data_IF_816852640663
#
_entry.id   IF_816852640663
#
_cell.length_a   1.000
_cell.length_b   1.000
_cell.length_c   1.000
_cell.angle_alpha   90.00
_cell.angle_beta   90.00
_cell.angle_gamma   90.00
#
_symmetry.space_group_name_H-M   'P 1'
#
loop_
_entity.id
_entity.type
_entity.pdbx_description
1 polymer ?
#
# COMPACT_ATOMS: atom_id res chain seq x y z
N UNK A 1 32.67 2.67 -77.48
CA UNK A 1 32.03 3.77 -76.41
C UNK A 1 31.18 2.65 -75.09
N UNK A 2 32.00 2.02 -74.69
CA UNK A 2 32.00 1.07 -73.33
C UNK A 2 31.10 1.95 -72.03
N UNK A 3 30.02 2.27 -71.86
CA UNK A 3 29.36 2.83 -70.07
C UNK A 3 29.45 2.03 -69.26
N UNK A 4 30.51 2.66 -68.82
CA UNK A 4 29.86 1.47 -67.06
C UNK A 4 29.30 2.20 -66.20
N UNK A 5 28.36 1.23 -66.17
CA UNK A 5 27.47 1.56 -64.99
C UNK A 5 28.04 1.12 -63.39
N UNK A 6 28.51 2.25 -62.46
CA UNK A 6 29.14 1.78 -60.98
C UNK A 6 27.53 1.40 -60.15
N UNK A 7 27.39 0.40 -60.11
CA UNK A 7 25.83 0.54 -58.88
C UNK A 7 26.99 0.54 -57.59
N UNK A 8 26.52 1.67 -57.16
CA UNK A 8 27.04 2.53 -55.32
C UNK A 8 25.93 1.40 -54.51
N UNK A 9 26.33 0.33 -53.61
CA UNK A 9 25.24 -0.49 -52.64
C UNK A 9 25.37 0.41 -51.33
N UNK A 10 24.63 0.96 -51.43
CA UNK A 10 24.69 1.63 -49.73
C UNK A 10 23.92 0.42 -48.69
N UNK A 11 24.83 0.15 -47.81
CA UNK A 11 24.35 -0.39 -47.02
C UNK A 11 23.75 -0.14 -45.51
N UNK A 12 22.89 -0.33 -45.45
CA UNK A 12 21.68 0.69 -44.88
C UNK A 12 22.12 -0.26 -43.74
N UNK A 13 23.08 0.51 -42.74
CA UNK A 13 23.42 -0.64 -41.02
C UNK A 13 21.93 -0.43 -40.26
N UNK A 14 21.19 -0.89 -39.83
CA UNK A 14 19.75 -0.55 -39.10
C UNK A 14 20.47 -1.23 -37.93
N UNK A 15 21.01 -0.13 -37.24
CA UNK A 15 21.37 -0.16 -35.62
C UNK A 15 19.88 -0.89 -34.75
N UNK A 16 19.55 -1.87 -34.39
CA UNK A 16 18.52 -2.11 -33.79
C UNK A 16 18.94 -2.13 -32.37
N UNK A 17 18.70 -1.23 -31.75
CA UNK A 17 18.47 -0.72 -30.33
C UNK A 17 17.59 -1.68 -29.97
N UNK A 18 18.25 -2.89 -29.26
CA UNK A 18 17.22 -3.94 -28.38
C UNK A 18 17.39 -3.16 -27.00
N UNK A 19 16.36 -2.51 -26.74
CA UNK A 19 16.19 -2.29 -25.62
C UNK A 19 15.46 -3.52 -25.15
N UNK A 20 16.46 -4.09 -23.76
CA UNK A 20 15.68 -4.96 -23.57
C UNK A 20 14.45 -4.73 -22.26
N UNK A 21 13.57 -5.14 -23.44
CA UNK A 21 11.94 -5.28 -22.37
C UNK A 21 12.39 -5.94 -20.93
N UNK A 22 12.14 -5.28 -19.92
CA UNK A 22 12.59 -5.73 -18.78
C UNK A 22 11.62 -6.68 -17.93
N UNK A 23 11.52 -7.75 -18.27
CA UNK A 23 10.10 -8.73 -17.69
C UNK A 23 9.37 -8.45 -16.65
N UNK A 24 8.39 -8.44 -15.85
CA UNK A 24 7.48 -8.51 -15.15
C UNK A 24 8.09 -9.33 -13.87
N UNK A 25 8.39 -8.90 -12.78
CA UNK A 25 8.63 -9.70 -11.52
C UNK A 25 10.12 -10.20 -11.95
N UNK A 26 11.13 -9.58 -12.19
CA UNK A 26 12.43 -10.08 -12.57
C UNK A 26 13.42 -9.37 -11.67
N UNK A 27 12.88 -8.18 -10.44
CA UNK A 27 13.81 -7.45 -9.34
C UNK A 27 13.57 -8.08 -8.31
N UNK A 28 14.87 -8.98 -7.67
CA UNK A 28 14.98 -9.42 -6.59
C UNK A 28 15.25 -8.17 -5.31
N UNK A 29 14.67 -8.59 -4.19
CA UNK A 29 14.62 -7.39 -3.23
C UNK A 29 16.05 -7.58 -2.34
N UNK A 30 16.84 -7.92 -3.07
CA UNK A 30 18.14 -8.38 -2.11
C UNK A 30 19.13 -6.98 -1.82
N UNK A 31 20.43 -7.35 -1.02
CA UNK A 31 21.26 -6.44 -0.70
C UNK A 31 21.38 -5.23 -1.65
N UNK A 32 21.45 -5.40 -2.71
CA UNK A 32 22.18 -4.56 -3.73
C UNK A 32 20.89 -3.75 -3.80
N UNK A 33 19.79 -4.04 -4.18
CA UNK A 33 18.38 -3.57 -4.26
C UNK A 33 18.10 -2.25 -3.21
N UNK A 34 18.45 -2.92 -2.11
CA UNK A 34 18.43 -1.97 -0.52
C UNK A 34 18.90 -0.93 -0.84
N UNK A 35 20.58 -1.20 -1.30
CA UNK A 35 21.76 -0.32 -1.29
C UNK A 35 21.39 1.03 -2.63
N UNK A 36 20.51 0.31 -3.18
CA UNK A 36 19.90 1.71 -4.16
C UNK A 36 18.97 2.31 -4.12
N UNK A 37 18.18 1.44 -3.23
CA UNK A 37 16.82 2.56 -2.80
C UNK A 37 17.15 3.48 -1.74
N UNK A 38 18.22 3.13 -0.80
CA UNK A 38 18.72 4.36 0.05
C UNK A 38 19.41 5.30 -0.59
N UNK A 39 19.98 4.94 -1.75
CA UNK A 39 20.81 6.23 -2.54
C UNK A 39 19.35 7.30 -3.03
N UNK A 40 18.60 6.50 -3.34
CA UNK A 40 17.18 7.64 -4.11
C UNK A 40 16.41 7.68 -3.21
N UNK A 41 16.09 7.39 -2.07
CA UNK A 41 15.03 7.84 -1.22
C UNK A 41 15.60 8.11 0.12
N UNK A 42 14.55 8.63 1.35
CA UNK A 42 15.25 9.04 2.18
C UNK A 42 14.81 8.52 3.47
N UNK A 43 14.63 6.92 2.92
CA UNK A 43 14.07 6.07 4.19
C UNK A 43 15.06 4.90 4.59
N UNK A 44 15.22 4.41 5.11
CA UNK A 44 15.99 3.31 6.21
C UNK A 44 15.29 2.04 6.02
N UNK A 45 16.07 0.54 6.08
CA UNK A 45 15.56 -0.54 6.66
C UNK A 45 15.96 -0.79 7.72
N UNK A 46 15.05 -2.16 8.24
CA UNK A 46 14.88 -2.79 9.93
C UNK A 46 15.04 -4.12 9.76
N UNK A 47 15.65 -5.09 10.00
CA UNK A 47 15.46 -6.75 9.93
C UNK A 47 14.11 -6.58 10.76
N UNK A 48 13.00 -7.55 10.90
CA UNK A 48 12.04 -7.46 11.64
C UNK A 48 11.54 -8.76 11.68
N UNK A 49 10.95 -9.40 12.42
CA UNK A 49 10.54 -11.07 12.75
C UNK A 49 10.57 -11.81 11.54
N UNK A 50 10.06 -11.57 10.70
CA UNK A 50 9.75 -12.19 9.27
C UNK A 50 10.54 -11.56 7.52
N UNK A 51 11.60 -10.35 7.90
CA UNK A 51 12.34 -9.75 6.65
C UNK A 51 11.99 -8.41 6.67
N UNK A 52 13.22 -7.73 5.87
CA UNK A 52 13.57 -6.42 6.20
C UNK A 52 12.20 -5.22 5.86
N UNK A 53 11.80 -4.11 6.41
CA UNK A 53 10.98 -3.54 6.40
C UNK A 53 11.38 -2.45 5.97
N UNK A 54 10.77 -1.49 4.81
CA UNK A 54 11.28 -0.20 4.44
C UNK A 54 10.53 0.76 5.12
N UNK A 55 10.89 1.81 5.65
CA UNK A 55 10.27 2.86 5.72
C UNK A 55 10.55 4.18 6.42
N UNK A 56 9.94 5.29 6.21
CA UNK A 56 10.45 6.69 6.31
C UNK A 56 10.37 7.29 7.53
N UNK A 57 10.46 8.26 8.32
CA UNK A 57 10.23 8.46 9.61
C UNK A 57 10.71 9.81 9.66
N UNK A 58 10.28 10.86 10.35
CA UNK A 58 10.56 12.08 10.55
C UNK A 58 10.07 12.81 11.84
N UNK A 59 10.40 13.73 12.20
CA UNK A 59 10.64 14.18 14.08
C UNK A 59 10.89 13.10 15.27
N UNK A 60 11.53 12.20 14.77
CA UNK A 60 12.27 11.21 15.90
C UNK A 60 11.89 11.92 17.19
N UNK A 61 12.29 13.12 17.46
CA UNK A 61 12.68 13.54 19.02
C UNK A 61 11.30 14.54 19.43
N UNK A 62 10.23 13.92 18.65
CA UNK A 62 8.66 15.36 18.77
C UNK A 62 7.97 14.94 19.83
N UNK A 63 7.94 15.70 20.46
CA UNK A 63 6.82 15.60 21.95
C UNK A 63 4.87 15.78 21.34
N UNK A 64 5.43 15.75 20.26
CA UNK A 64 3.57 16.47 19.94
C UNK A 64 2.63 14.91 19.66
N UNK A 65 3.30 13.51 19.81
CA UNK A 65 2.47 12.48 19.34
C UNK A 65 2.99 11.65 18.23
N UNK A 66 2.84 10.52 18.04
CA UNK A 66 3.38 10.09 17.23
C UNK A 66 2.33 9.06 16.16
N UNK A 67 1.92 9.67 15.02
CA UNK A 67 1.84 9.03 13.90
C UNK A 67 1.99 7.81 12.86
N UNK A 68 1.23 6.69 12.88
CA UNK A 68 2.23 5.61 11.59
C UNK A 68 0.75 5.78 10.53
N UNK A 69 1.25 5.50 9.72
CA UNK A 69 0.94 5.23 8.25
C UNK A 69 0.83 4.20 7.89
N UNK A 70 -0.33 3.32 7.29
CA UNK A 70 -0.60 2.42 7.04
C UNK A 70 -1.51 2.34 5.58
N UNK A 71 -0.22 2.18 4.53
CA UNK A 71 -0.80 1.66 3.23
C UNK A 71 -1.63 0.62 2.93
N UNK A 72 -2.60 0.41 1.95
CA UNK A 72 -3.78 -0.05 0.86
C UNK A 72 -3.08 -1.48 0.35
N UNK A 73 -3.85 -1.73 -0.38
CA UNK A 73 -3.87 -3.39 -0.99
C UNK A 73 -2.35 -3.38 -1.57
N UNK A 74 -2.33 -2.40 -2.45
CA UNK A 74 -1.50 -2.72 -3.68
C UNK A 74 -0.09 -1.89 -4.06
N UNK A 75 -0.29 -0.14 -3.34
CA UNK A 75 0.18 1.00 -3.35
C UNK A 75 1.26 0.76 -2.25
N UNK A 76 2.12 0.91 -2.20
CA UNK A 76 2.87 0.99 -0.61
C UNK A 76 3.04 2.39 -0.32
N UNK A 77 4.02 2.91 0.77
CA UNK A 77 3.99 3.89 1.40
C UNK A 77 3.96 5.63 1.04
N UNK A 78 4.50 5.70 -0.66
CA UNK A 78 4.53 6.79 -1.28
C UNK A 78 3.23 7.57 -1.30
N UNK A 79 2.12 6.48 -1.08
CA UNK A 79 0.71 6.86 -1.27
C UNK A 79 0.31 8.20 0.11
N UNK A 80 1.30 7.86 0.78
CA UNK A 80 0.95 8.81 1.87
C UNK A 80 1.75 10.05 1.74
N UNK A 81 2.54 10.72 0.78
CA UNK A 81 3.57 11.09 0.77
C UNK A 81 3.28 12.66 1.27
N UNK A 82 1.92 13.54 0.77
CA UNK A 82 1.72 14.40 0.16
C UNK A 82 1.10 14.66 2.53
N UNK A 83 0.24 13.60 3.19
CA UNK A 83 0.28 13.57 4.44
C UNK A 83 1.29 13.72 4.86
N UNK A 84 2.19 12.47 4.78
CA UNK A 84 3.51 12.34 5.92
C UNK A 84 4.18 13.88 6.04
N UNK A 85 4.41 14.89 4.67
CA UNK A 85 5.19 15.91 4.39
C UNK A 85 4.21 16.64 5.45
N UNK A 86 2.96 17.35 5.34
CA UNK A 86 2.29 17.84 6.13
C UNK A 86 1.94 17.62 7.50
N UNK A 87 2.36 16.07 7.71
CA UNK A 87 2.17 15.91 9.13
C UNK A 87 3.86 16.56 10.22
N UNK A 88 4.57 15.98 8.85
CA UNK A 88 6.26 16.68 9.56
C UNK A 88 6.33 18.09 9.61
N UNK A 89 5.85 18.66 9.10
CA UNK A 89 6.14 20.31 8.89
C UNK A 89 5.07 20.77 9.97
N UNK A 90 4.04 20.15 10.43
CA UNK A 90 3.14 20.47 11.71
C UNK A 90 3.76 19.68 12.88
N UNK A 91 5.05 19.50 12.86
CA UNK A 91 6.00 18.69 13.71
C UNK A 91 5.35 17.39 14.59
N UNK A 92 4.84 16.80 13.94
CA UNK A 92 4.45 15.53 14.65
C UNK A 92 5.63 14.60 14.35
N UNK A 93 5.82 13.32 15.12
CA UNK A 93 6.48 12.30 15.03
C UNK A 93 5.38 11.37 14.03
N UNK A 94 6.33 11.28 12.76
CA UNK A 94 5.14 10.30 11.83
C UNK A 94 6.09 9.55 11.26
N UNK A 95 5.29 8.01 10.97
CA UNK A 95 5.95 7.12 10.05
C UNK A 95 5.59 6.43 9.12
N UNK A 96 5.62 6.53 8.10
CA UNK A 96 4.95 5.68 6.77
C UNK A 96 6.24 4.37 6.36
N UNK A 97 5.52 3.50 6.11
CA UNK A 97 6.04 2.20 6.04
C UNK A 97 5.76 1.06 4.49
N UNK A 98 6.60 0.10 4.18
CA UNK A 98 5.87 -0.62 3.36
C UNK A 98 5.78 -2.10 3.75
N UNK A 99 4.68 -1.92 3.69
CA UNK A 99 3.73 -3.43 4.10
C UNK A 99 5.00 -4.61 3.36
N UNK A 100 5.18 -5.76 3.99
CA UNK A 100 5.11 -7.18 3.19
C UNK A 100 4.29 -7.59 1.87
N UNK A 101 5.16 -7.68 1.12
CA UNK A 101 4.85 -7.95 -0.43
C UNK A 101 4.69 -6.58 -1.15
N UNK A 102 4.87 -5.57 -0.42
CA UNK A 102 4.94 -4.34 -1.48
C UNK A 102 6.04 -3.28 -1.20
N UNK A 103 5.89 -2.42 -2.20
CA UNK A 103 7.03 -1.71 -2.22
C UNK A 103 8.66 -2.16 -1.87
N UNK A 104 9.23 -1.27 -1.27
CA UNK A 104 10.73 -1.87 -0.90
C UNK A 104 10.60 -2.93 0.09
N UNK A 105 10.09 -3.43 0.91
CA UNK A 105 9.88 -4.55 1.96
C UNK A 105 9.95 -5.58 1.32
N UNK A 106 10.28 -6.86 2.35
CA UNK A 106 10.29 -7.80 1.69
C UNK A 106 9.73 -9.19 1.25
N UNK A 107 9.49 -9.84 0.34
CA UNK A 107 8.13 -10.61 0.21
C UNK A 107 8.63 -11.98 1.05
N UNK A 108 8.06 -12.18 2.34
CA UNK A 108 8.39 -13.27 3.08
C UNK A 108 7.36 -14.37 2.49
N UNK A 109 7.75 -15.86 2.54
CA UNK A 109 7.50 -16.70 1.64
C UNK A 109 6.46 -17.23 3.13
N UNK A 110 5.19 -16.71 3.21
CA UNK A 110 4.33 -16.16 4.65
C UNK A 110 3.17 -16.35 4.22
N UNK A 111 1.82 -17.03 4.53
CA UNK A 111 0.49 -16.44 4.10
C UNK A 111 0.29 -14.73 4.45
N UNK A 112 -0.28 -13.70 3.50
CA UNK A 112 -0.28 -12.17 3.24
C UNK A 112 -1.52 -12.17 4.34
N UNK A 113 -1.52 -12.61 5.56
CA UNK A 113 -2.81 -12.20 6.47
C UNK A 113 -2.73 -10.77 6.93
N UNK A 114 -3.52 -10.57 7.69
CA UNK A 114 -4.04 -9.04 7.97
C UNK A 114 -3.15 -8.87 9.24
N UNK A 115 -2.97 -10.50 10.44
CA UNK A 115 -2.33 -10.39 11.54
C UNK A 115 -0.80 -10.20 11.30
N UNK A 116 -0.39 -10.87 9.98
CA UNK A 116 1.56 -11.00 9.63
C UNK A 116 1.42 -9.37 9.44
N UNK A 117 0.80 -8.75 8.73
CA UNK A 117 0.89 -7.53 8.37
C UNK A 117 1.21 -6.12 10.12
N UNK A 118 -0.13 -6.59 10.55
CA UNK A 118 -0.49 -6.41 12.20
C UNK A 118 0.88 -6.19 12.84
N UNK A 119 1.39 -7.21 12.91
CA UNK A 119 2.59 -7.45 13.57
C UNK A 119 3.75 -6.81 13.14
N UNK A 120 3.98 -7.05 11.73
CA UNK A 120 5.08 -6.11 11.28
C UNK A 120 5.12 -4.77 11.72
N UNK A 121 3.97 -3.59 11.45
CA UNK A 121 3.56 -2.67 12.03
C UNK A 121 3.79 -2.44 13.57
N UNK A 122 3.74 -3.18 14.54
CA UNK A 122 3.76 -3.68 16.07
C UNK A 122 5.58 -3.91 16.33
N UNK A 123 5.74 -4.60 15.37
CA UNK A 123 7.73 -4.95 15.61
C UNK A 123 8.32 -3.53 15.49
N UNK A 124 8.04 -2.76 14.11
CA UNK A 124 8.31 -1.72 13.51
C UNK A 124 8.39 -0.56 14.95
N UNK A 125 6.64 -0.42 15.39
CA UNK A 125 7.05 0.56 16.57
C UNK A 125 7.47 0.28 17.70
N UNK A 126 8.06 -1.42 17.99
CA UNK A 126 9.14 -1.34 18.69
C UNK A 126 10.23 -1.14 18.80
N UNK A 127 10.65 -1.60 17.52
CA UNK A 127 12.09 -0.76 16.95
C UNK A 127 12.30 0.58 17.35
N UNK A 128 11.31 1.41 17.14
CA UNK A 128 11.46 2.84 16.88
C UNK A 128 11.66 3.13 18.07
N UNK A 129 11.18 2.44 19.33
CA UNK A 129 10.36 3.57 20.74
C UNK A 129 9.61 4.11 20.09
N UNK A 130 8.38 3.16 19.85
CA UNK A 130 7.13 4.24 19.85
C UNK A 130 6.19 3.83 20.70
N UNK A 131 5.75 3.48 22.05
CA UNK A 131 4.77 3.30 22.91
C UNK A 131 3.30 3.09 22.72
N UNK A 132 3.04 4.42 21.87
CA UNK A 132 1.36 4.73 21.61
C UNK A 132 1.79 5.59 20.53
N UNK A 133 0.73 5.22 19.63
CA UNK A 133 0.57 6.23 18.39
C UNK A 133 -0.98 6.29 17.53
N UNK A 134 -1.31 7.38 16.91
CA UNK A 134 -2.44 7.24 16.39
C UNK A 134 -2.22 6.75 15.12
N UNK A 135 -2.66 5.39 14.64
CA UNK A 135 -3.10 4.69 13.51
C UNK A 135 -4.02 5.48 12.47
N UNK A 136 -3.15 5.87 11.18
CA UNK A 136 -3.92 6.00 9.91
C UNK A 136 -3.85 4.68 8.94
N UNK A 137 -5.16 4.15 8.67
CA UNK A 137 -5.02 3.05 8.03
C UNK A 137 -5.74 3.45 6.38
N UNK A 138 -5.11 3.30 5.36
CA UNK A 138 -5.65 3.53 3.93
C UNK A 138 -6.52 2.11 3.35
N UNK A 139 -7.90 2.18 3.12
CA UNK A 139 -7.86 0.70 2.31
C UNK A 139 -7.91 -0.36 3.16
N UNK A 140 -6.99 -1.48 2.50
CA UNK A 140 -7.27 -2.53 3.03
C UNK A 140 -6.20 -2.02 4.12
N UNK A 141 -5.07 -1.04 4.42
CA UNK A 141 -4.63 -0.78 5.76
C UNK A 141 -5.46 -0.40 7.02
N UNK A 142 -6.52 0.30 6.34
CA UNK A 142 -7.82 0.09 7.94
C UNK A 142 -7.89 -1.32 8.34
N UNK A 143 -7.71 -2.87 7.65
CA UNK A 143 -7.80 -4.21 8.18
C UNK A 143 -7.09 -4.10 9.13
N UNK A 144 -5.64 -3.54 8.79
CA UNK A 144 -4.45 -4.29 9.65
C UNK A 144 -4.38 -3.26 11.27
N UNK A 145 -4.99 -1.67 10.54
CA UNK A 145 -4.44 -1.09 11.90
C UNK A 145 -6.29 -1.41 13.50
N UNK A 146 -7.08 -1.99 12.72
CA UNK A 146 -7.81 -2.95 13.28
C UNK A 146 -7.47 -4.17 13.89
N UNK A 147 -6.53 -5.10 13.37
CA UNK A 147 -5.89 -5.71 13.71
C UNK A 147 -5.25 -5.44 15.15
N UNK A 148 -4.26 -4.79 14.91
CA UNK A 148 -3.26 -4.07 15.48
C UNK A 148 -3.66 -4.18 17.01
N UNK A 149 -5.02 -3.27 17.08
CA UNK A 149 -5.97 -3.32 18.16
C UNK A 149 -6.38 -3.89 19.30
N UNK A 150 -6.71 -5.30 18.16
CA UNK A 150 -6.96 -6.34 19.12
C UNK A 150 -5.65 -7.05 19.48
N UNK A 151 -4.65 -7.45 18.72
CA UNK A 151 -3.37 -7.50 19.29
C UNK A 151 -2.68 -6.99 20.45
N UNK A 152 -2.50 -5.71 20.21
CA UNK A 152 -1.97 -4.74 21.20
C UNK A 152 -2.55 -3.40 21.31
N UNK A 153 -3.33 -3.12 22.01
CA UNK A 153 -4.46 -2.18 22.14
C UNK A 153 -3.76 -0.92 22.80
N UNK A 154 -2.88 -1.11 23.50
CA UNK A 154 -1.93 -0.35 24.71
C UNK A 154 -0.83 0.45 24.06
N UNK A 155 -1.01 -0.17 22.42
CA UNK A 155 -0.31 0.72 21.57
C UNK A 155 -0.77 1.84 20.55
N UNK A 156 -2.34 1.84 21.18
CA UNK A 156 -3.01 2.76 20.26
C UNK A 156 -3.59 3.81 20.80
N UNK A 157 -3.41 5.01 20.12
CA UNK A 157 -4.00 6.35 20.88
C UNK A 157 -5.58 6.18 20.53
N UNK A 158 -5.38 6.64 18.37
CA UNK A 158 -6.56 6.84 18.00
C UNK A 158 -6.52 5.66 17.06
N UNK A 159 -7.70 5.34 16.12
CA UNK A 159 -7.53 4.71 14.80
C UNK A 159 -8.26 6.01 13.84
N UNK A 160 -7.38 6.11 12.53
CA UNK A 160 -8.13 6.44 11.47
C UNK A 160 -8.28 5.89 10.34
N UNK A 161 -9.81 5.05 9.95
CA UNK A 161 -9.80 4.82 8.73
C UNK A 161 -10.20 6.24 7.52
N UNK A 162 -9.37 5.69 6.69
CA UNK A 162 -9.11 6.51 5.60
C UNK A 162 -9.75 5.28 4.35
N UNK A 163 -10.79 5.82 3.80
CA UNK A 163 -11.45 4.68 2.49
C UNK A 163 -11.45 3.44 3.08
N UNK A 164 -11.85 3.02 4.11
CA UNK A 164 -11.73 1.76 4.75
C UNK A 164 -12.24 0.23 4.36
N UNK A 165 -11.43 -0.58 3.98
CA UNK A 165 -12.13 -1.87 3.34
C UNK A 165 -12.45 -2.88 4.48
N UNK A 166 -12.18 -2.76 5.89
CA UNK A 166 -12.15 -3.30 6.97
C UNK A 166 -13.94 -3.40 7.52
N UNK A 167 -14.53 -2.81 7.09
CA UNK A 167 -15.98 -2.77 6.87
C UNK A 167 -16.82 -3.76 6.11
N UNK A 168 -16.25 -4.14 4.93
CA UNK A 168 -16.78 -4.73 3.80
C UNK A 168 -16.76 -6.40 4.11
N UNK A 169 -17.74 -6.94 3.73
CA UNK A 169 -17.74 -8.53 4.11
C UNK A 169 -17.12 -8.97 2.83
N UNK A 170 -16.09 -9.99 3.89
CA UNK A 170 -15.73 -10.96 2.60
C UNK A 170 -16.33 -12.36 2.76
N UNK A 171 -15.75 -13.30 1.99
CA UNK A 171 -15.95 -15.11 2.21
C UNK A 171 -15.13 -15.36 2.70
N UNK A 172 -14.94 -16.11 3.79
CA UNK A 172 -13.69 -16.96 4.14
C UNK A 172 -13.53 -18.10 3.04
N UNK A 173 -12.33 -17.89 2.21
CA UNK A 173 -11.57 -19.04 1.71
C UNK A 173 -10.90 -20.43 2.15
N UNK A 174 -11.56 -21.51 2.10
CA UNK A 174 -11.08 -22.88 2.19
C UNK A 174 -9.46 -23.07 2.26
N UNK A 175 -9.26 -22.85 0.84
CA UNK A 175 -7.41 -22.71 0.48
C UNK A 175 -7.61 -21.22 0.22
N UNK A 176 -6.21 -20.76 1.09
CA UNK A 176 -5.46 -19.71 0.89
C UNK A 176 -4.03 -19.65 0.08
N UNK A 177 -3.78 -21.19 -0.36
CA UNK A 177 -2.37 -21.73 -1.16
C UNK A 177 -2.77 -20.67 -2.20
N UNK A 178 -1.56 -19.88 -3.10
CA UNK A 178 -1.21 -19.60 -4.21
C UNK A 178 -0.53 -20.39 -4.84
N UNK A 179 -1.50 -20.76 -6.05
CA UNK A 179 -1.31 -21.97 -7.40
C UNK A 179 -0.13 -21.04 -7.95
N UNK A 180 1.18 -21.67 -8.96
CA UNK A 180 1.88 -21.00 -10.29
C UNK A 180 1.16 -20.78 -11.05
N UNK A 181 -0.22 -21.22 -11.84
CA UNK A 181 -0.96 -21.20 -12.44
C UNK A 181 -2.11 -19.32 -12.55
N UNK A 182 -2.29 -19.40 -10.83
CA UNK A 182 -2.80 -18.08 -10.53
C UNK A 182 -1.84 -17.00 -10.90
N UNK A 183 -0.55 -17.15 -10.12
CA UNK A 183 0.32 -16.26 -10.52
C UNK A 183 0.52 -15.46 -11.42
N UNK A 184 0.63 -16.81 -13.07
CA UNK A 184 0.78 -16.44 -14.07
C UNK A 184 -0.33 -15.99 -15.15
N UNK A 185 -1.59 -15.94 -14.50
CA UNK A 185 -3.12 -15.45 -15.01
C UNK A 185 -2.80 -14.05 -14.22
N UNK A 186 -2.26 -13.62 -13.33
CA UNK A 186 -2.60 -12.29 -12.32
C UNK A 186 -1.22 -11.58 -12.83
N UNK A 187 -0.27 -12.43 -13.38
CA UNK A 187 0.99 -11.52 -14.44
C UNK A 187 0.22 -10.68 -15.69
N UNK A 188 -0.57 -11.49 -16.52
CA UNK A 188 -0.57 -11.52 -17.57
C UNK A 188 -2.11 -10.16 -17.60
N UNK A 189 -2.39 -9.85 -16.56
CA UNK A 189 -3.08 -8.66 -16.22
C UNK A 189 -2.05 -7.53 -16.23
N UNK A 190 -0.95 -7.42 -16.04
CA UNK A 190 -0.57 -6.35 -15.47
C UNK A 190 0.00 -5.26 -16.59
N UNK A 191 -0.09 -5.61 -17.53
CA UNK A 191 -0.36 -4.23 -18.73
C UNK A 191 -1.19 -3.39 -18.82
N UNK A 192 -2.25 -3.81 -17.91
CA UNK A 192 -3.59 -3.09 -17.91
C UNK A 192 -3.65 -2.25 -16.26
N UNK A 193 -2.82 -2.88 -15.20
CA UNK A 193 -3.46 -2.39 -13.99
C UNK A 193 -2.54 -0.69 -13.57
N UNK A 194 -1.38 -0.86 -14.44
CA UNK A 194 -0.91 0.30 -13.90
C UNK A 194 -1.91 1.84 -14.19
N UNK A 195 -2.57 1.43 -15.81
CA UNK A 195 -3.42 2.29 -16.17
C UNK A 195 -4.84 2.33 -15.15
N UNK A 196 -5.36 1.10 -14.54
CA UNK A 196 -6.52 1.25 -14.04
C UNK A 196 -6.62 1.81 -12.29
N UNK A 197 -5.19 2.17 -11.96
CA UNK A 197 -4.70 2.59 -10.65
C UNK A 197 -5.25 4.43 -10.75
N UNK A 198 -5.78 5.01 -12.26
CA UNK A 198 -6.54 6.02 -12.15
C UNK A 198 -7.80 5.95 -12.08
N UNK A 199 -8.60 4.92 -11.73
CA UNK A 199 -9.44 4.69 -11.62
C UNK A 199 -9.92 5.00 -9.55
N UNK A 200 -8.92 4.94 -9.14
CA UNK A 200 -8.91 5.09 -7.26
C UNK A 200 -9.54 6.95 -7.81
N UNK A 201 -9.25 7.56 -8.27
CA UNK A 201 -9.00 8.89 -8.22
C UNK A 201 -10.93 9.26 -9.02
N UNK A 202 -11.19 10.76 -8.16
CA UNK A 202 -12.02 11.54 -8.85
C UNK A 202 -11.72 12.58 -9.59
N UNK A 203 -10.89 13.04 -9.62
CA UNK A 203 -10.03 14.14 -10.50
C UNK A 203 -8.84 13.16 -10.88
N UNK A 204 -8.63 12.05 -11.82
CA UNK A 204 -7.60 11.14 -12.58
C UNK A 204 -6.36 11.65 -13.37
N UNK A 205 -6.91 13.34 -14.12
CA UNK A 205 -6.27 14.31 -14.85
C UNK A 205 -5.11 14.83 -13.86
N UNK A 206 -5.54 14.91 -12.43
CA UNK A 206 -4.63 15.43 -11.61
C UNK A 206 -3.28 14.38 -11.20
N UNK A 207 -3.00 13.48 -11.59
CA UNK A 207 -2.17 12.38 -11.05
C UNK A 207 -1.90 11.72 -12.59
N UNK A 208 -0.91 12.60 -13.68
CA UNK A 208 -0.64 12.16 -14.81
C UNK A 208 0.26 10.67 -14.57
N UNK A 209 1.08 11.11 -13.70
CA UNK A 209 2.59 10.01 -13.33
C UNK A 209 2.08 9.06 -12.58
N UNK A 210 0.81 9.06 -11.93
CA UNK A 210 0.81 7.94 -11.14
C UNK A 210 0.15 6.27 -11.46
N UNK A 211 0.40 5.81 -13.06
CA UNK A 211 0.33 4.69 -13.86
C UNK A 211 1.84 4.53 -13.74
N UNK A 212 2.75 5.11 -14.30
CA UNK A 212 4.41 5.21 -14.03
C UNK A 212 5.15 4.69 -12.99
N UNK A 213 4.63 5.75 -11.56
CA UNK A 213 5.11 4.91 -10.53
C UNK A 213 4.38 3.69 -9.92
N UNK A 214 3.23 3.60 -10.40
CA UNK A 214 2.50 2.09 -9.92
C UNK A 214 3.40 0.71 -10.51
N UNK A 215 3.49 1.03 -12.32
CA UNK A 215 4.31 -0.04 -13.02
C UNK A 215 5.73 -0.27 -12.53
N UNK A 216 6.06 0.49 -11.84
CA UNK A 216 7.77 -0.04 -11.21
C UNK A 216 7.33 -1.28 -10.25
N UNK A 217 6.18 -1.43 -9.45
CA UNK A 217 6.22 -2.47 -8.65
C UNK A 217 5.56 -4.21 -9.09
N UNK A 218 5.35 -3.70 -10.26
CA UNK A 218 5.28 -4.79 -11.22
C UNK A 218 6.53 -5.73 -11.81
N UNK A 219 7.47 -5.20 -11.08
CA UNK A 219 8.50 -5.78 -11.92
C UNK A 219 9.61 -6.37 -10.37
N UNK A 220 8.92 -6.71 -9.07
CA UNK A 220 9.31 -7.26 -8.00
C UNK A 220 8.74 -8.30 -7.80
N UNK A 221 9.90 -9.36 -7.80
CA UNK A 221 9.69 -10.35 -7.73
C UNK A 221 8.63 -10.80 -6.13
N UNK A 222 7.42 -11.62 -7.19
CA UNK A 222 6.66 -11.67 -6.03
C UNK A 222 5.61 -11.09 -5.48
N UNK A 223 5.73 -9.98 -6.30
CA UNK A 223 4.21 -8.75 -5.93
C UNK A 223 2.81 -9.46 -6.14
N UNK A 224 2.65 -10.41 -7.54
CA UNK A 224 1.38 -11.28 -7.91
C UNK A 224 0.69 -11.90 -6.45
N UNK A 225 2.06 -12.80 -6.20
CA UNK A 225 1.88 -13.84 -5.10
C UNK A 225 1.39 -13.48 -3.95
N UNK A 226 2.49 -12.10 -3.77
CA UNK A 226 1.73 -11.05 -2.16
C UNK A 226 0.18 -10.53 -2.45
N UNK A 227 -0.55 -10.19 -3.95
CA UNK A 227 -1.52 -9.17 -3.67
C UNK A 227 -2.73 -11.26 -3.68
N UNK A 228 -2.25 -11.97 -4.39
CA UNK A 228 -3.45 -12.72 -4.39
C UNK A 228 -3.30 -13.32 -3.13
N UNK A 229 -2.20 -13.98 -2.56
CA UNK A 229 -2.58 -14.53 -0.78
C UNK A 229 -2.75 -13.45 0.16
N UNK A 230 -3.19 -11.89 0.07
CA UNK A 230 -3.46 -11.37 0.54
C UNK A 230 -5.36 -11.48 0.33
N UNK A 231 -5.77 -11.19 -1.31
CA UNK A 231 -6.87 -11.16 -1.42
C UNK A 231 -7.59 -12.96 -1.10
N UNK A 232 -6.68 -14.25 -0.70
CA UNK A 232 -7.25 -15.07 -0.16
C UNK A 232 -7.56 -15.39 1.56
N UNK A 233 -6.75 -14.39 2.02
CA UNK A 233 -6.74 -14.44 3.09
C UNK A 233 -7.56 -13.23 4.26
N UNK A 234 -8.18 -12.74 2.81
CA UNK A 234 -9.64 -11.85 3.80
C UNK A 234 -10.47 -12.20 4.01
N UNK A 235 -10.92 -11.88 5.34
CA UNK A 235 -11.91 -11.88 6.50
C UNK A 235 -12.73 -11.24 6.75
N UNK A 236 -14.01 -11.66 6.96
CA UNK A 236 -15.34 -10.20 7.79
C UNK A 236 -14.17 -9.67 8.76
N UNK A 237 -14.47 -8.44 9.47
CA UNK A 237 -14.25 -8.54 10.35
C UNK A 237 -14.96 -7.85 11.97
N UNK A 238 -16.26 -8.09 11.82
CA UNK A 238 -17.55 -7.63 12.81
C UNK A 238 -16.63 -7.73 13.97
N UNK A 239 -16.47 -9.06 14.46
CA UNK A 239 -15.57 -9.11 16.02
C UNK A 239 -14.75 -8.41 16.41
N UNK A 240 -13.44 -8.09 15.37
CA UNK A 240 -12.79 -7.29 15.59
C UNK A 240 -13.17 -5.69 15.87
N UNK A 241 -14.06 -5.17 14.84
CA UNK A 241 -14.76 -3.74 15.65
C UNK A 241 -15.47 -4.02 16.56
N UNK A 242 -16.21 -5.32 17.26
CA UNK A 242 -17.26 -5.07 18.04
C UNK A 242 -16.00 -4.83 19.34
N UNK A 243 -14.93 -5.71 19.02
CA UNK A 243 -13.80 -5.76 20.09
C UNK A 243 -13.07 -4.24 20.37
N UNK A 244 -12.83 -3.95 19.36
CA UNK A 244 -12.56 -1.99 18.96
C UNK A 244 -13.70 -1.36 20.03
N UNK A 245 -14.82 -1.36 19.70
CA UNK A 245 -16.06 -0.46 20.43
C UNK A 245 -16.00 -0.89 21.88
N UNK A 246 -15.79 -1.92 22.23
CA UNK A 246 -15.62 -2.22 23.77
C UNK A 246 -14.11 -2.21 24.48
N UNK A 247 -13.27 -1.57 23.51
CA UNK A 247 -11.94 -0.79 24.09
C UNK A 247 -11.99 0.91 24.26
N UNK A 248 -13.17 0.78 23.47
CA UNK A 248 -13.98 2.64 23.77
C UNK A 248 -12.34 3.48 23.24
N UNK A 249 -11.86 3.39 22.01
CA UNK A 249 -10.98 3.79 21.37
C UNK A 249 -11.23 5.11 20.73
N UNK A 250 -11.08 6.07 20.47
CA UNK A 250 -11.44 7.29 19.33
C UNK A 250 -11.07 6.68 18.49
N UNK A 251 -12.11 7.14 17.54
CA UNK A 251 -12.65 5.80 15.91
C UNK A 251 -12.97 7.31 15.13
N UNK A 252 -12.08 7.56 13.96
CA UNK A 252 -12.46 8.61 13.08
C UNK A 252 -12.29 7.68 11.85
N UNK A 253 -12.98 8.23 11.32
CA UNK A 253 -13.35 7.60 9.83
C UNK A 253 -13.65 8.75 8.44
N UNK A 254 -13.35 8.70 7.21
CA UNK A 254 -12.83 9.57 6.23
C UNK A 254 -13.23 8.85 5.17
N UNK A 255 -14.33 9.17 3.90
CA UNK A 255 -14.77 8.60 2.78
C UNK A 255 -14.87 9.72 1.67
N UNK A 256 -13.95 9.40 0.90
CA UNK A 256 -14.87 10.02 -0.16
C UNK A 256 -15.71 9.93 -0.74
N UNK A 257 -17.01 11.08 -1.39
CA UNK A 257 -17.96 11.19 -1.86
C UNK A 257 -18.17 10.26 -2.77
N UNK A 258 -16.87 10.26 -3.71
CA UNK A 258 -17.32 9.66 -5.41
C UNK A 258 -16.29 8.59 -4.91
N UNK A 259 -16.09 7.73 -3.64
CA UNK A 259 -15.08 6.14 -3.95
C UNK A 259 -16.06 5.51 -4.58
N UNK A 260 -15.34 4.60 -5.48
CA UNK A 260 -16.13 3.37 -6.41
C UNK A 260 -15.40 2.23 -6.11
N UNK A 261 -14.17 2.42 -5.22
CA UNK A 261 -13.53 1.01 -4.51
C UNK A 261 -14.15 0.48 -3.57
N UNK A 262 -14.40 1.46 -2.41
CA UNK A 262 -14.71 1.10 -1.00
C UNK A 262 -16.32 2.01 -0.97
N UNK A 263 -17.40 1.43 -1.72
CA UNK A 263 -18.80 2.07 -1.64
C UNK A 263 -19.28 2.34 -0.59
N UNK A 264 -19.18 3.22 0.30
CA UNK A 264 -19.94 3.67 1.69
C UNK A 264 -21.41 2.85 1.20
N UNK A 265 -21.68 2.51 0.85
CA UNK A 265 -23.29 2.47 0.91
C UNK A 265 -23.30 1.27 1.11
N UNK A 266 -22.60 0.62 0.87
CA UNK A 266 -22.42 -1.14 0.69
C UNK A 266 -22.20 -1.50 2.21
N UNK A 267 -22.32 -0.60 3.23
CA UNK A 267 -21.47 -1.04 4.79
C UNK A 267 -22.12 -0.38 6.15
N UNK A 268 -22.59 0.87 5.23
CA UNK A 268 -23.18 1.79 6.29
C UNK A 268 -23.68 1.46 7.27
N UNK A 269 -24.91 1.03 7.23
CA UNK A 269 -25.92 0.81 8.67
C UNK A 269 -24.87 -0.16 9.28
N UNK A 270 -23.97 -1.37 8.67
CA UNK A 270 -23.34 -2.34 9.74
C UNK A 270 -22.32 -1.60 10.11
N UNK A 271 -21.28 -0.87 9.81
CA UNK A 271 -20.34 0.30 10.33
C UNK A 271 -21.21 1.05 11.43
N UNK A 272 -22.43 1.76 11.29
CA UNK A 272 -22.81 2.16 12.34
C UNK A 272 -23.42 1.71 13.73
N UNK A 273 -23.59 0.17 13.21
CA UNK A 273 -23.80 -0.73 14.19
C UNK A 273 -22.59 -1.03 14.71
N UNK A 274 -21.47 -1.45 14.53
CA UNK A 274 -20.37 -1.83 14.93
C UNK A 274 -19.60 -1.17 15.39
N UNK A 275 -19.17 0.35 15.83
CA UNK A 275 -18.75 1.51 15.61
C UNK A 275 -19.66 2.57 16.10
N UNK A 276 -20.34 2.51 17.02
CA UNK A 276 -21.87 4.08 17.10
C UNK A 276 -21.52 4.86 17.49
N UNK A 277 -19.92 5.11 18.57
CA UNK A 277 -19.41 6.59 18.57
C UNK A 277 -18.34 6.92 18.03
N UNK A 278 -18.04 6.41 16.64
CA UNK A 278 -17.03 6.76 15.45
C UNK A 278 -17.41 8.03 15.19
N UNK A 279 -16.58 8.99 14.61
CA UNK A 279 -16.53 10.06 14.56
C UNK A 279 -16.21 10.30 12.51
N UNK A 280 -17.12 10.42 11.85
CA UNK A 280 -17.45 10.25 10.28
C UNK A 280 -17.02 11.55 9.86
N UNK A 281 -16.46 11.79 8.17
CA UNK A 281 -15.74 13.05 7.84
C UNK A 281 -16.13 12.27 5.99
N UNK A 282 -17.20 12.97 5.34
CA UNK A 282 -17.14 12.80 3.64
C UNK A 282 -16.46 13.92 3.03
N UNK A 283 -15.92 13.87 2.25
CA UNK A 283 -14.80 14.18 1.70
C UNK A 283 -15.20 14.65 0.38
N UNK A 284 -16.01 15.86 -0.09
CA UNK A 284 -16.08 15.99 -1.17
C UNK A 284 -15.30 16.24 -2.59
N UNK A 285 -15.34 15.84 -4.14
CA UNK A 285 -14.78 16.02 -4.75
C UNK A 285 -13.39 14.99 -4.63
N UNK A 286 -13.66 13.62 -4.02
CA UNK A 286 -12.65 13.11 -3.73
C UNK A 286 -13.28 11.64 -3.86
N UNK A 287 -12.35 10.44 -4.72
CA UNK A 287 -12.72 9.35 -5.14
C UNK A 287 -12.20 8.44 -3.80
N UNK A 288 -11.42 7.13 -4.09
CA UNK A 288 -10.69 6.28 -2.81
C UNK A 288 -9.63 6.89 -2.03
N UNK A 289 -9.49 7.85 -2.66
CA UNK A 289 -8.02 8.35 -2.31
C UNK A 289 -7.81 9.98 -1.34
N UNK A 290 -8.45 10.37 -0.63
CA UNK A 290 -9.32 11.62 -0.23
C UNK A 290 -8.67 12.38 0.31
N UNK A 291 -7.15 11.88 1.10
CA UNK A 291 -6.43 12.08 1.98
C UNK A 291 -5.12 12.83 0.84
N UNK A 292 -5.40 12.26 -1.10
CA UNK A 292 -4.24 13.06 -1.98
C UNK A 292 -5.18 13.91 -2.41
N UNK A 293 -6.40 13.93 -2.63
CA UNK A 293 -7.39 14.41 -3.64
C UNK A 293 -7.76 16.04 -2.53
N UNK A 294 -7.85 16.19 -1.89
CA UNK A 294 -8.27 17.41 -1.24
C UNK A 294 -7.34 17.89 0.53
N UNK A 295 -6.97 18.49 -0.04
CA UNK A 295 -5.50 19.27 0.75
C UNK A 295 -5.94 20.31 1.63
#
# INVERSE_FOLDING_TARGET
>A
MKLFLNTILVSLVFCACTTSIQSYESVDKNKDFRDSVLKENNGDYVLLSNGYTYYEEANSESKKGNIILVHGFSVPSYIWEVTFNTLKEKGYRVVMMDLFGRGNSDNPDLPQTDELRAQQVLDLMDVLGIEKAVLAGLSNGGRIISKMAVLDASKIEALFYISSSSFVDYESQIDTTVSPEEITSFIETYPTRSAGQLEDFYAPEQFPEWPQKYEKLLYHKGFANALISTQKNLTTMDEIHQTIDSLELPVYAFWGVHDKVVVYTDFDKKLNKLLPNKKEYFIEEAGHLPHMENK
#
